data_IF_138066124140
#
_entry.id   IF_138066124140
#
_cell.length_a   1.000
_cell.length_b   1.000
_cell.length_c   1.000
_cell.angle_alpha   90.00
_cell.angle_beta   90.00
_cell.angle_gamma   90.00
#
_symmetry.space_group_name_H-M   'P 1'
#
loop_
_entity.id
_entity.type
_entity.pdbx_description
1 polymer ?
#
# COMPACT_ATOMS: atom_id res chain seq x y z
N UNK A 1 -2.25 -2.55 -45.12
CA UNK A 1 -1.92 -1.02 -44.54
C UNK A 1 -1.82 -0.48 -46.06
N UNK A 2 -2.87 0.43 -46.82
CA UNK A 2 -3.01 0.99 -47.92
C UNK A 2 -1.76 1.84 -47.97
N UNK A 3 -0.82 2.46 -48.81
CA UNK A 3 0.30 3.31 -48.67
C UNK A 3 -0.55 4.81 -48.79
N UNK A 4 0.05 5.63 -48.02
CA UNK A 4 -0.24 6.91 -47.60
C UNK A 4 -0.93 7.70 -49.02
N UNK A 5 0.16 7.95 -49.61
CA UNK A 5 -0.55 8.25 -51.48
C UNK A 5 -1.75 7.75 -51.69
N UNK A 6 -1.86 6.59 -52.26
CA UNK A 6 -3.31 6.10 -52.07
C UNK A 6 -3.94 6.61 -51.33
N UNK A 7 -4.01 6.06 -49.80
CA UNK A 7 -4.76 7.05 -49.01
C UNK A 7 -6.00 8.34 -49.25
N UNK A 8 -4.47 9.20 -49.41
CA UNK A 8 -4.76 10.42 -49.55
C UNK A 8 -5.70 11.10 -51.02
N UNK A 9 -5.41 10.08 -52.56
CA UNK A 9 -5.99 10.07 -53.69
C UNK A 9 -7.16 9.79 -53.44
N UNK A 10 -7.43 8.74 -52.55
CA UNK A 10 -9.05 7.89 -52.69
C UNK A 10 -9.84 9.13 -51.37
N UNK A 11 -9.45 9.55 -50.45
CA UNK A 11 -9.90 10.36 -49.36
C UNK A 11 -9.90 11.83 -50.01
N UNK A 12 -9.37 12.25 -50.83
CA UNK A 12 -9.24 13.62 -51.63
C UNK A 12 -8.74 14.55 -50.22
N UNK A 13 -7.70 14.09 -49.61
CA UNK A 13 -7.22 14.52 -48.82
C UNK A 13 -5.94 15.52 -49.53
N UNK A 14 -5.53 15.57 -50.71
CA UNK A 14 -4.99 16.34 -51.68
C UNK A 14 -2.95 15.93 -50.80
N UNK A 15 -2.41 16.92 -50.21
CA UNK A 15 -1.13 16.61 -49.60
C UNK A 15 -1.11 17.12 -47.84
N UNK A 16 -2.49 16.55 -47.70
CA UNK A 16 -2.81 17.18 -46.05
C UNK A 16 -2.69 15.39 -45.09
N UNK A 17 -2.36 15.47 -44.47
CA UNK A 17 -2.43 14.16 -43.20
C UNK A 17 -3.64 14.96 -42.10
N UNK A 18 -4.94 13.91 -41.87
CA UNK A 18 -5.38 14.36 -40.67
C UNK A 18 -4.85 14.47 -39.40
N UNK A 19 -4.29 12.73 -38.59
CA UNK A 19 -3.57 12.16 -37.53
C UNK A 19 -2.50 11.66 -37.84
N UNK A 20 -0.93 12.29 -37.01
CA UNK A 20 -0.45 11.50 -37.34
C UNK A 20 0.11 10.39 -35.78
N UNK A 21 -0.09 9.38 -36.03
CA UNK A 21 0.55 8.01 -34.88
C UNK A 21 1.84 8.08 -34.58
N UNK A 22 2.19 8.24 -33.09
CA UNK A 22 3.43 8.30 -32.85
C UNK A 22 3.61 7.10 -32.04
N UNK A 23 4.14 6.15 -31.82
CA UNK A 23 4.34 4.76 -31.06
C UNK A 23 5.60 5.19 -30.44
N UNK A 24 5.60 5.61 -29.04
CA UNK A 24 6.86 5.46 -27.95
C UNK A 24 7.22 3.90 -27.55
N UNK A 25 8.30 3.65 -27.69
CA UNK A 25 8.50 2.60 -26.27
C UNK A 25 8.11 2.88 -24.71
N UNK A 26 8.44 3.61 -24.50
CA UNK A 26 7.92 4.05 -22.86
C UNK A 26 7.06 4.85 -22.79
N UNK A 27 5.98 4.43 -22.42
CA UNK A 27 4.34 4.73 -21.92
C UNK A 27 4.46 5.89 -21.10
N UNK A 28 5.75 6.06 -20.05
CA UNK A 28 5.69 6.67 -18.69
C UNK A 28 5.94 8.14 -19.17
N UNK A 29 7.56 7.89 -20.29
CA UNK A 29 8.07 9.06 -20.41
C UNK A 29 7.70 9.40 -21.44
N UNK A 30 6.43 10.21 -22.28
CA UNK A 30 5.96 10.93 -22.62
C UNK A 30 6.57 12.43 -22.82
N UNK A 31 6.09 12.61 -21.95
CA UNK A 31 6.21 14.53 -21.42
C UNK A 31 7.78 14.63 -21.97
N UNK A 32 8.18 13.91 -21.82
CA UNK A 32 10.09 14.89 -22.78
C UNK A 32 10.00 14.75 -24.11
N UNK A 33 9.37 13.48 -24.69
CA UNK A 33 9.42 13.05 -25.83
C UNK A 33 8.06 14.46 -27.06
N UNK A 34 7.30 14.45 -26.36
CA UNK A 34 5.92 15.45 -26.74
C UNK A 34 6.54 17.32 -26.34
N UNK A 35 7.30 17.57 -25.52
CA UNK A 35 7.76 18.67 -25.06
C UNK A 35 8.42 19.47 -26.50
N UNK A 36 9.10 19.28 -27.23
CA UNK A 36 10.03 19.94 -28.29
C UNK A 36 9.15 19.85 -29.32
N UNK A 37 8.29 18.87 -29.77
CA UNK A 37 7.19 18.81 -30.75
C UNK A 37 6.00 19.70 -30.48
N UNK A 38 5.60 19.76 -29.59
CA UNK A 38 4.33 21.14 -28.93
C UNK A 38 4.94 22.37 -29.71
N UNK A 39 6.45 22.68 -29.18
CA UNK A 39 6.70 24.26 -29.58
C UNK A 39 6.96 23.70 -31.23
N UNK A 40 7.37 22.78 -31.93
CA UNK A 40 7.50 22.98 -33.14
C UNK A 40 6.07 22.87 -34.22
N UNK A 41 4.89 22.17 -33.47
CA UNK A 41 3.51 21.88 -34.19
C UNK A 41 3.15 23.52 -33.95
N UNK A 42 3.18 23.93 -32.61
CA UNK A 42 2.48 25.60 -32.39
C UNK A 42 0.90 25.72 -33.14
N UNK A 43 0.66 26.42 -33.46
CA UNK A 43 -0.70 27.02 -33.95
C UNK A 43 -1.16 25.35 -34.98
N UNK A 44 -0.23 24.86 -35.59
CA UNK A 44 -0.66 23.66 -36.92
C UNK A 44 -1.66 22.86 -36.25
N UNK A 45 -1.56 22.39 -35.56
CA UNK A 45 -2.26 21.26 -34.94
C UNK A 45 -2.53 21.05 -33.37
N UNK A 46 -3.30 20.10 -33.30
CA UNK A 46 -3.40 19.50 -31.50
C UNK A 46 -2.52 18.38 -31.27
N UNK A 47 -1.65 18.67 -30.16
CA UNK A 47 -0.73 17.32 -29.64
C UNK A 47 -1.49 16.63 -28.39
N UNK A 48 -2.34 15.51 -28.53
CA UNK A 48 -2.51 14.94 -27.76
C UNK A 48 -2.29 13.44 -27.12
N UNK A 49 -1.35 13.58 -26.15
CA UNK A 49 -0.87 11.92 -25.68
C UNK A 49 -2.34 11.08 -25.14
N UNK A 50 -1.77 9.84 -25.25
CA UNK A 50 -2.64 8.71 -24.42
C UNK A 50 -3.43 8.99 -23.06
N UNK A 51 -2.30 9.58 -22.24
CA UNK A 51 -3.05 9.85 -21.05
C UNK A 51 -4.77 10.88 -20.74
N UNK A 52 -4.08 11.64 -21.93
CA UNK A 52 -5.42 13.14 -22.31
C UNK A 52 -6.51 12.44 -23.05
N UNK A 53 -6.00 11.50 -23.89
CA UNK A 53 -7.50 10.95 -24.23
C UNK A 53 -7.85 9.54 -24.04
N UNK A 54 -7.05 9.38 -22.69
CA UNK A 54 -7.83 8.38 -21.67
C UNK A 54 -8.35 9.37 -20.72
N UNK A 55 -8.53 10.54 -20.53
CA UNK A 55 -8.44 11.07 -19.08
C UNK A 55 -9.47 10.74 -17.79
N UNK A 56 -10.33 10.37 -18.45
CA UNK A 56 -11.46 9.48 -17.53
C UNK A 56 -11.33 8.62 -16.73
N UNK A 57 -9.99 7.97 -17.78
CA UNK A 57 -9.65 6.48 -17.39
C UNK A 57 -8.65 6.36 -16.07
N UNK A 58 -7.68 7.39 -16.28
CA UNK A 58 -6.64 8.30 -15.29
C UNK A 58 -6.98 8.54 -14.32
N UNK A 59 -8.40 9.44 -14.39
CA UNK A 59 -8.84 10.28 -13.10
C UNK A 59 -9.77 8.81 -12.29
N UNK A 60 -10.49 7.85 -13.05
CA UNK A 60 -10.83 7.07 -12.23
C UNK A 60 -9.58 6.09 -11.79
N UNK A 61 -8.87 5.80 -11.59
CA UNK A 61 -7.93 5.14 -11.23
C UNK A 61 -6.50 5.77 -10.41
N UNK A 62 -6.98 6.95 -10.40
CA UNK A 62 -6.43 8.61 -9.21
C UNK A 62 -7.69 8.46 -7.79
N UNK A 63 -8.77 8.42 -8.33
CA UNK A 63 -10.08 8.23 -7.20
C UNK A 63 -10.00 6.79 -6.41
N UNK A 64 -9.62 5.67 -7.64
CA UNK A 64 -9.45 4.59 -6.79
C UNK A 64 -8.31 4.15 -5.94
N UNK A 65 -7.25 5.06 -6.82
CA UNK A 65 -5.97 4.93 -5.28
C UNK A 65 -6.06 5.45 -3.88
N UNK A 66 -6.39 6.52 -3.90
CA UNK A 66 -7.29 7.50 -3.29
C UNK A 66 -8.04 6.77 -2.03
N UNK A 67 -9.05 5.98 -2.80
CA UNK A 67 -10.44 5.12 -1.83
C UNK A 67 -9.39 3.57 -1.25
N UNK A 68 -8.16 3.16 -1.89
CA UNK A 68 -7.83 2.32 -0.94
C UNK A 68 -6.79 2.48 -0.37
N UNK A 69 -6.20 4.03 -0.26
CA UNK A 69 -5.49 4.32 0.20
C UNK A 69 -6.17 4.85 1.99
N UNK A 70 -7.25 4.92 1.74
CA UNK A 70 -8.08 5.48 3.00
C UNK A 70 -8.19 4.09 3.64
N UNK A 71 -8.89 3.52 3.08
CA UNK A 71 -9.50 1.68 3.45
C UNK A 71 -7.81 1.33 4.18
N UNK A 72 -6.85 1.35 3.53
CA UNK A 72 -5.58 0.57 4.64
C UNK A 72 -5.60 1.34 5.65
N UNK A 73 -5.52 2.63 5.68
CA UNK A 73 -5.10 3.96 7.04
C UNK A 73 -6.17 3.11 7.74
N UNK A 74 -7.58 2.94 7.55
CA UNK A 74 -8.60 2.55 8.68
C UNK A 74 -7.67 1.02 8.75
N UNK A 75 -7.72 0.08 8.32
CA UNK A 75 -7.34 -1.21 8.82
C UNK A 75 -6.07 -1.25 9.77
N UNK A 76 -4.86 -0.23 9.42
CA UNK A 76 -4.04 -0.04 10.00
C UNK A 76 -3.92 0.26 11.24
N UNK A 77 -4.95 1.52 11.18
CA UNK A 77 -5.23 1.95 12.77
C UNK A 77 -6.45 1.21 13.53
N UNK A 78 -7.19 0.06 13.00
CA UNK A 78 -7.51 -0.61 13.97
C UNK A 78 -6.41 -1.38 14.01
N UNK A 79 -5.68 -2.00 13.72
CA UNK A 79 -4.47 -2.78 14.35
C UNK A 79 -3.42 -2.46 15.17
N UNK A 80 -3.08 -0.86 15.30
CA UNK A 80 -2.34 -0.23 15.83
C UNK A 80 -3.22 -0.34 17.88
N UNK A 81 -4.56 -0.09 17.36
CA UNK A 81 -5.32 -0.10 18.87
C UNK A 81 -5.71 -1.28 19.46
N UNK A 82 -5.59 -2.61 18.43
CA UNK A 82 -5.42 -3.92 18.61
C UNK A 82 -4.49 -4.37 19.64
N UNK A 83 -3.15 -3.86 19.10
CA UNK A 83 -1.48 -3.99 20.18
C UNK A 83 -1.99 -2.93 20.92
N UNK A 84 -2.19 -2.39 21.46
CA UNK A 84 -2.48 -1.35 22.55
C UNK A 84 -3.11 -2.08 23.41
N UNK A 85 -4.57 -2.33 22.69
CA UNK A 85 -5.64 -3.12 23.74
C UNK A 85 -4.42 -4.56 24.72
N UNK A 86 -3.82 -4.89 23.80
CA UNK A 86 -3.08 -6.68 23.95
C UNK A 86 -1.84 -6.32 25.32
N UNK A 87 -1.59 -5.01 24.85
CA UNK A 87 -0.65 -4.68 25.80
C UNK A 87 -0.47 -4.08 27.11
N UNK A 88 -1.75 -3.46 27.13
CA UNK A 88 -2.37 -2.54 28.31
C UNK A 88 -3.02 -3.81 29.01
N UNK A 89 -3.57 -5.45 28.69
CA UNK A 89 -3.91 -6.37 28.99
C UNK A 89 -2.94 -6.93 29.54
N UNK A 90 -1.64 -7.35 29.09
CA UNK A 90 -0.44 -7.67 28.92
C UNK A 90 0.20 -7.49 30.78
N UNK A 91 -0.10 -5.55 30.63
CA UNK A 91 0.40 -5.17 32.09
C UNK A 91 -0.24 -5.30 32.77
N UNK A 92 -1.70 -5.30 33.11
CA UNK A 92 -2.24 -5.46 34.00
C UNK A 92 -2.48 -7.00 34.48
N UNK A 93 -2.73 -7.97 33.28
CA UNK A 93 -1.95 -9.19 33.86
C UNK A 93 -0.81 -9.43 34.54
N UNK A 94 0.00 -8.89 34.74
CA UNK A 94 1.33 -9.27 34.70
C UNK A 94 2.41 -7.99 36.15
N UNK A 95 0.96 -7.23 36.35
CA UNK A 95 0.60 -6.01 37.19
C UNK A 95 1.81 -6.74 39.14
N UNK A 96 1.62 -7.96 39.22
CA UNK A 96 2.15 -7.96 40.47
C UNK A 96 3.73 -8.74 40.11
N UNK A 97 3.88 -9.27 39.10
CA UNK A 97 5.51 -9.38 38.50
C UNK A 97 6.03 -8.52 38.61
N UNK A 98 5.60 -7.30 37.98
CA UNK A 98 6.09 -5.88 37.89
C UNK A 98 6.56 -5.50 39.71
N UNK A 99 5.08 -5.35 40.41
CA UNK A 99 5.39 -4.31 41.78
C UNK A 99 6.73 -5.46 42.03
N UNK A 100 6.65 -6.91 42.59
CA UNK A 100 8.06 -7.74 42.59
C UNK A 100 9.49 -7.22 42.10
N UNK A 101 8.98 -7.20 41.04
CA UNK A 101 10.85 -6.47 40.56
C UNK A 101 11.15 -4.69 41.06
N UNK A 102 10.01 -4.26 41.07
CA UNK A 102 10.39 -3.06 41.48
C UNK A 102 10.55 -3.05 43.07
N UNK A 103 10.50 -3.96 43.88
CA UNK A 103 10.40 -4.03 45.10
C UNK A 103 11.93 -4.49 45.27
N UNK A 104 12.58 -5.65 44.40
CA UNK A 104 13.99 -5.89 44.02
C UNK A 104 14.34 -4.55 43.77
N UNK A 105 14.29 -3.22 43.40
CA UNK A 105 15.30 -2.16 42.90
C UNK A 105 15.26 -2.08 41.35
N UNK A 106 14.31 -2.72 40.53
CA UNK A 106 14.06 -2.39 39.52
C UNK A 106 13.37 -0.99 39.11
N UNK A 107 14.72 0.03 38.47
CA UNK A 107 13.97 1.10 37.97
C UNK A 107 12.58 1.40 37.31
N UNK A 108 12.24 2.29 37.58
CA UNK A 108 11.09 2.61 36.01
C UNK A 108 11.37 2.78 34.61
N UNK A 109 12.69 3.12 34.50
CA UNK A 109 13.17 3.00 33.29
C UNK A 109 13.37 1.94 33.05
N UNK A 110 14.29 0.82 33.60
CA UNK A 110 13.75 -0.45 33.43
C UNK A 110 12.83 -1.42 32.92
N UNK A 111 11.69 -1.03 33.39
CA UNK A 111 10.10 -1.22 33.11
C UNK A 111 9.68 -0.89 31.49
N UNK A 112 10.18 0.09 31.71
CA UNK A 112 9.67 1.16 30.40
C UNK A 112 10.76 0.16 29.11
N UNK A 113 11.67 -0.17 29.27
CA UNK A 113 12.70 -0.73 28.52
C UNK A 113 12.15 -2.15 28.25
N UNK A 114 11.55 -3.13 28.85
CA UNK A 114 10.82 -4.30 29.11
C UNK A 114 10.13 -4.37 28.42
N UNK A 115 9.09 -3.42 28.56
CA UNK A 115 7.67 -3.28 27.55
C UNK A 115 7.83 -2.62 26.59
N UNK A 116 8.65 -1.62 26.12
CA UNK A 116 9.29 -1.07 24.78
C UNK A 116 9.64 -2.25 24.15
N UNK A 117 10.74 -3.52 24.29
CA UNK A 117 11.35 -4.10 23.58
C UNK A 117 10.16 -5.69 23.39
N UNK A 118 9.29 -6.02 24.07
CA UNK A 118 8.09 -7.13 24.01
C UNK A 118 7.03 -6.25 22.96
N UNK A 119 6.87 -4.84 22.95
CA UNK A 119 6.06 -4.45 22.09
C UNK A 119 6.44 -4.57 20.92
N UNK A 120 7.78 -3.61 20.72
CA UNK A 120 8.60 -3.77 19.32
C UNK A 120 9.28 -4.83 18.44
N UNK A 121 9.54 -6.11 19.28
CA UNK A 121 9.27 -7.37 19.09
C UNK A 121 8.23 -7.87 18.68
N UNK A 122 7.03 -7.70 18.96
CA UNK A 122 5.48 -7.98 18.92
C UNK A 122 5.62 -7.89 17.16
N UNK A 123 5.82 -5.95 17.81
CA UNK A 123 5.34 -5.36 15.92
C UNK A 123 6.03 -5.96 14.65
N UNK A 124 7.63 -6.32 14.74
CA UNK A 124 8.64 -6.36 14.04
C UNK A 124 8.30 -7.84 13.54
N UNK A 125 8.13 -8.58 14.38
CA UNK A 125 7.78 -9.69 13.68
C UNK A 125 6.40 -9.95 13.24
N UNK A 126 5.59 -9.11 13.16
CA UNK A 126 3.98 -8.92 12.58
C UNK A 126 4.33 -8.42 11.56
N UNK A 127 5.16 -7.28 11.39
CA UNK A 127 5.70 -6.62 9.91
C UNK A 127 6.23 -7.66 9.46
N UNK A 128 7.22 -8.04 9.78
CA UNK A 128 7.88 -9.56 8.71
C UNK A 128 7.00 -10.61 8.43
N UNK A 129 6.26 -10.92 9.19
CA UNK A 129 5.10 -12.21 9.27
C UNK A 129 4.12 -11.81 7.72
N UNK A 130 3.77 -10.55 7.88
CA UNK A 130 2.83 -9.99 7.27
C UNK A 130 3.53 -9.66 5.47
N UNK A 131 4.82 -9.23 5.47
CA UNK A 131 5.51 -8.92 4.27
C UNK A 131 5.58 -10.53 3.25
N UNK A 132 5.76 -11.65 4.89
CA UNK A 132 6.25 -13.07 4.02
C UNK A 132 4.80 -13.60 3.20
N UNK A 133 3.88 -13.42 4.06
CA UNK A 133 2.34 -13.78 3.72
C UNK A 133 1.88 -12.51 2.77
N UNK A 134 2.36 -11.36 2.73
CA UNK A 134 1.67 -10.48 1.38
C UNK A 134 2.59 -11.33 0.30
N UNK A 135 3.69 -11.28 0.12
CA UNK A 135 4.51 -11.84 -0.68
C UNK A 135 4.01 -13.35 -1.41
N UNK A 136 3.71 -14.59 -0.78
CA UNK A 136 3.19 -15.45 -1.16
C UNK A 136 1.96 -15.42 -1.41
N UNK A 137 0.80 -13.84 -1.06
CA UNK A 137 -0.12 -14.21 -1.68
C UNK A 137 -0.23 -13.35 -3.01
N UNK A 138 0.99 -12.89 -3.42
CA UNK A 138 1.31 -12.06 -4.62
C UNK A 138 1.66 -12.96 -5.73
N UNK A 139 2.45 -14.10 -4.87
CA UNK A 139 2.85 -15.28 -5.62
C UNK A 139 1.84 -16.12 -6.21
N UNK A 140 1.04 -16.44 -5.18
CA UNK A 140 -0.30 -17.31 -5.70
C UNK A 140 -1.22 -16.35 -6.11
N UNK A 141 -0.81 -15.53 -6.47
CA UNK A 141 -2.22 -14.69 -6.61
C UNK A 141 -3.99 -15.14 -7.39
N UNK A 142 -2.96 -15.86 -8.64
CA UNK A 142 -4.24 -16.44 -9.56
C UNK A 142 -4.58 -18.14 -9.27
N UNK A 143 -4.15 -18.63 -8.33
CA UNK A 143 -4.75 -19.73 -7.65
C UNK A 143 -5.36 -19.40 -6.76
N UNK A 144 -5.13 -17.87 -5.91
CA UNK A 144 -6.31 -17.68 -5.01
C UNK A 144 -7.41 -17.20 -5.73
N UNK A 145 -7.63 -16.61 -7.23
CA UNK A 145 -8.61 -16.06 -7.34
C UNK A 145 -9.20 -17.60 -8.07
N UNK A 146 -8.65 -18.29 -8.59
CA UNK A 146 -9.25 -19.61 -8.88
C UNK A 146 -10.07 -20.71 -7.83
N UNK A 147 -9.25 -20.32 -6.71
CA UNK A 147 -10.04 -20.99 -5.43
C UNK A 147 -11.43 -20.37 -5.51
N UNK A 148 -11.10 -18.43 -5.39
CA UNK A 148 -12.66 -18.13 -5.38
C UNK A 148 -13.49 -18.38 -6.11
N UNK A 149 -13.39 -18.79 -7.54
CA UNK A 149 -14.06 -18.76 -8.62
C UNK A 149 -14.52 -19.90 -8.00
N UNK A 150 -13.74 -20.71 -8.05
CA UNK A 150 -14.30 -22.42 -7.97
C UNK A 150 -15.33 -22.20 -6.60
N UNK A 151 -14.81 -21.72 -5.55
CA UNK A 151 -16.06 -21.46 -4.25
C UNK A 151 -17.16 -20.31 -4.42
N UNK A 152 -17.31 -19.61 -5.59
CA UNK A 152 -18.31 -18.52 -5.84
C UNK A 152 -19.30 -19.32 -7.19
N UNK A 153 -18.82 -20.51 -7.83
CA UNK A 153 -19.29 -20.67 -9.41
C UNK A 153 -19.58 -19.65 -10.02
N UNK A 154 -19.17 -18.53 -9.67
CA UNK A 154 -18.65 -17.33 -10.92
C UNK A 154 -17.60 -16.91 -11.43
N UNK A 155 -17.33 -16.62 -12.56
CA UNK A 155 -15.92 -16.27 -13.42
C UNK A 155 -15.90 -15.03 -12.67
N UNK A 156 -14.80 -14.96 -11.73
CA UNK A 156 -14.29 -13.50 -10.74
C UNK A 156 -13.70 -12.44 -12.16
N UNK A 157 -13.06 -13.63 -13.17
CA UNK A 157 -12.15 -13.29 -14.26
C UNK A 157 -12.11 -13.24 -16.02
N UNK A 158 -12.97 -12.78 -16.22
CA UNK A 158 -12.93 -13.21 -17.80
C UNK A 158 -12.56 -12.61 -18.40
N UNK A 159 -11.67 -13.58 -19.48
CA UNK A 159 -10.55 -12.59 -20.08
C UNK A 159 -10.94 -11.87 -21.12
N UNK A 160 -12.45 -12.66 -21.46
CA UNK A 160 -13.20 -11.72 -23.16
C UNK A 160 -13.87 -10.04 -22.18
N UNK A 161 -13.91 -9.93 -21.00
CA UNK A 161 -14.58 -8.71 -20.90
C UNK A 161 -13.46 -7.74 -19.93
N UNK A 162 -12.33 -8.26 -19.75
CA UNK A 162 -11.03 -7.75 -19.28
C UNK A 162 -9.94 -7.32 -20.14
N UNK A 163 -9.93 -7.75 -21.30
CA UNK A 163 -8.53 -7.91 -22.13
C UNK A 163 -7.11 -8.51 -21.59
N UNK A 164 -7.64 -9.09 -20.35
CA UNK A 164 -6.32 -9.51 -19.84
C UNK A 164 -5.96 -10.50 -18.95
N UNK A 165 -5.05 -11.45 -19.94
CA UNK A 165 -5.20 -13.02 -19.37
C UNK A 165 -5.38 -13.25 -17.30
N UNK A 166 -4.31 -12.29 -17.13
CA UNK A 166 -4.11 -12.44 -15.69
C UNK A 166 -3.69 -11.78 -14.77
N UNK A 167 -3.98 -11.16 -14.17
CA UNK A 167 -4.10 -10.41 -13.32
C UNK A 167 -2.36 -9.41 -13.14
N UNK A 168 -2.65 -8.32 -13.69
CA UNK A 168 -1.01 -7.65 -13.44
C UNK A 168 -0.32 -7.47 -12.32
N UNK A 169 0.46 -7.73 -11.56
CA UNK A 169 0.47 -7.37 -10.41
C UNK A 169 2.28 -6.41 -10.50
N UNK A 170 2.34 -5.42 -10.45
CA UNK A 170 3.30 -4.41 -10.12
C UNK A 170 3.13 -4.40 -8.98
N UNK A 171 3.99 -4.89 -8.18
CA UNK A 171 4.80 -4.11 -6.90
C UNK A 171 5.09 -2.92 -7.12
N UNK A 172 4.84 -1.58 -5.89
CA UNK A 172 6.70 -0.63 -6.00
C UNK A 172 7.00 -1.12 -4.68
N UNK A 173 8.35 -1.35 -4.94
CA UNK A 173 9.51 -1.34 -3.58
C UNK A 173 9.09 -0.25 -2.74
N UNK A 174 8.97 1.09 -3.32
CA UNK A 174 8.52 2.32 -2.35
C UNK A 174 7.61 2.41 -1.57
N UNK A 175 6.35 1.83 -2.57
CA UNK A 175 5.10 1.89 -1.49
C UNK A 175 5.43 0.60 -0.42
N UNK A 176 5.78 -0.13 -0.48
CA UNK A 176 6.11 -1.90 0.22
C UNK A 176 6.81 -1.00 1.42
N UNK A 177 8.01 -1.06 0.70
CA UNK A 177 9.13 0.10 1.81
C UNK A 177 8.19 1.41 3.13
N UNK A 178 7.46 1.90 2.73
CA UNK A 178 6.91 2.89 3.20
C UNK A 178 5.65 2.77 4.21
N UNK A 179 4.88 1.87 3.60
CA UNK A 179 4.18 0.96 4.31
C UNK A 179 4.61 0.18 5.79
N UNK A 180 5.57 -0.68 5.39
CA UNK A 180 6.57 -1.25 6.53
C UNK A 180 7.01 -0.59 7.17
N UNK A 181 7.54 0.59 6.76
CA UNK A 181 8.43 1.69 7.50
C UNK A 181 6.86 2.51 9.19
N UNK A 182 5.86 3.20 7.90
CA UNK A 182 4.99 3.28 8.95
C UNK A 182 4.10 2.24 9.63
N UNK A 183 3.86 1.33 9.65
CA UNK A 183 3.33 -0.32 10.46
C UNK A 183 4.64 -0.14 11.81
N UNK A 184 6.03 0.17 11.58
CA UNK A 184 6.92 -0.25 12.56
C UNK A 184 6.86 0.84 13.27
N UNK A 185 6.52 2.39 12.86
CA UNK A 185 6.41 3.31 13.78
C UNK A 185 5.28 3.10 14.41
N UNK A 186 4.06 3.33 13.41
CA UNK A 186 2.92 3.14 14.86
C UNK A 186 2.72 1.95 15.32
N UNK A 187 3.43 1.16 15.48
CA UNK A 187 3.47 -0.03 16.36
C UNK A 187 4.37 0.50 17.65
N UNK A 188 5.78 1.06 17.51
CA UNK A 188 6.58 1.65 18.36
C UNK A 188 5.95 2.57 19.12
N UNK A 189 4.90 3.65 18.20
CA UNK A 189 4.09 4.53 19.46
C UNK A 189 3.14 3.88 19.98
N UNK A 190 2.48 2.43 19.71
CA UNK A 190 1.79 2.09 20.54
C UNK A 190 2.22 1.34 21.60
N UNK A 191 3.28 1.09 21.87
CA UNK A 191 3.85 0.21 22.83
C UNK A 191 4.41 1.26 23.85
N UNK A 192 4.67 2.54 23.59
CA UNK A 192 4.92 3.25 24.08
C UNK A 192 4.19 3.41 25.96
N UNK A 193 2.92 4.01 25.30
CA UNK A 193 1.76 4.66 26.07
C UNK A 193 1.19 3.28 27.33
N UNK A 194 1.02 1.77 27.19
CA UNK A 194 1.61 1.22 27.82
C UNK A 194 2.99 0.46 28.83
N UNK A 195 3.53 1.07 28.37
CA UNK A 195 5.32 0.68 28.98
C UNK A 195 5.55 2.06 29.72
N UNK A 196 4.89 2.82 29.75
CA UNK A 196 4.92 4.34 30.30
C UNK A 196 4.04 3.88 31.55
N UNK A 197 2.56 3.56 31.40
CA UNK A 197 1.81 2.84 32.28
C UNK A 197 2.25 1.65 33.52
N UNK A 198 2.80 0.40 32.93
CA UNK A 198 3.57 -0.43 33.59
C UNK A 198 4.64 0.55 34.69
N UNK A 199 5.28 1.48 34.14
CA UNK A 199 6.49 1.54 34.98
C UNK A 199 5.77 2.94 36.05
N UNK A 200 4.80 3.56 35.61
CA UNK A 200 4.05 3.98 36.48
C UNK A 200 3.48 3.27 38.22
N UNK A 201 3.51 2.02 37.96
CA UNK A 201 2.86 0.76 38.66
C UNK A 201 3.33 1.08 40.24
N UNK A 202 2.87 1.74 41.47
CA UNK A 202 3.08 1.68 43.07
C UNK A 202 2.71 0.08 43.27
N UNK A 203 4.76 -0.29 43.88
CA UNK A 203 4.46 -1.61 44.23
C UNK A 203 3.65 -1.86 45.14
N UNK A 204 3.64 -0.88 46.43
CA UNK A 204 3.25 -1.07 47.66
C UNK A 204 1.48 -0.94 47.67
N UNK A 205 0.63 -0.34 46.88
CA UNK A 205 -0.56 -0.34 46.37
C UNK A 205 -0.86 -1.86 45.83
N UNK A 206 -0.41 -2.08 44.86
CA UNK A 206 -0.07 -3.66 44.47
C UNK A 206 -0.04 -4.87 45.13
N UNK A 207 0.86 -4.94 46.28
CA UNK A 207 1.06 -5.53 47.43
C UNK A 207 0.07 -5.62 48.58
N UNK A 208 -0.57 -4.84 48.93
CA UNK A 208 -1.82 -4.16 50.05
C UNK A 208 -2.89 -4.91 49.89
N UNK A 209 -3.63 -5.23 48.41
CA UNK A 209 -4.80 -5.60 48.20
C UNK A 209 -5.22 -6.50 48.14
N UNK A 210 -4.28 -7.68 48.48
CA UNK A 210 -4.43 -9.03 48.57
C UNK A 210 -3.98 -9.37 50.10
#
# INVERSE_FOLDING_TARGET
IMPLEDAQTLLMFGDSVNIVELQTNNPDNIGPILAPLVDKIGRSGVVQDWRQMNAQLFEALGVERVAMFTVLSIIILVAVFNILSSLIMLVRAKTRDIAILRTMGASRGAMIRIFMVVGTTIGGLGVIAGLILGFIFLWFRQDVVNAVQWATGQNLWDPSVRFLSELPSKTDPVEVTVIALMALVFSFLATLYPALKAASTDPVQVLRYE
#
